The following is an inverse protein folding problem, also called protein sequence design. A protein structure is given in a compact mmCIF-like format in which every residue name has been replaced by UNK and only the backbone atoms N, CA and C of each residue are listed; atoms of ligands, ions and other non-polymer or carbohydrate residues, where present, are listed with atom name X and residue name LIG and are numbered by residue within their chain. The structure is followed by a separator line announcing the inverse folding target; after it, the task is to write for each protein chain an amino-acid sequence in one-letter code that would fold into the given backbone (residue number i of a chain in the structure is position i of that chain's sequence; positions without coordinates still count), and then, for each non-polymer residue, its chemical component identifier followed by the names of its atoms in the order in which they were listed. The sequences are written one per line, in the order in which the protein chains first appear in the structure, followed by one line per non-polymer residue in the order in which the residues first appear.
data_IF_700330230146
#
_entry.id   IF_700330230146
#
_cell.length_a   1.000
_cell.length_b   1.000
_cell.length_c   1.000
_cell.angle_alpha   90.00
_cell.angle_beta   90.00
_cell.angle_gamma   90.00
#
_symmetry.space_group_name_H-M   'P 1'
#
loop_
_entity.id
_entity.type
_entity.pdbx_description
1 polymer ?
#
# COMPACT_ATOMS: atom_id res chain seq x y z
N UNK A 1 -74.81 -22.83 46.74
CA UNK A 1 -74.13 -21.55 47.09
C UNK A 1 -72.65 -21.75 46.60
N UNK A 2 -72.48 -21.34 45.16
CA UNK A 2 -71.15 -21.35 44.80
C UNK A 2 -70.07 -19.88 44.66
N UNK A 3 -68.99 -19.88 45.40
CA UNK A 3 -68.43 -18.58 44.74
C UNK A 3 -67.36 -19.24 43.80
N UNK A 4 -67.78 -19.19 42.42
CA UNK A 4 -66.66 -19.02 41.49
C UNK A 4 -65.07 -18.18 41.93
N UNK A 5 -64.05 -18.57 41.62
CA UNK A 5 -63.13 -17.56 41.96
C UNK A 5 -62.51 -17.71 40.08
N UNK A 6 -62.52 -16.30 39.55
CA UNK A 6 -61.83 -16.24 38.14
C UNK A 6 -60.47 -16.60 38.69
N UNK A 7 -59.66 -17.36 37.87
CA UNK A 7 -58.45 -17.18 38.05
C UNK A 7 -57.92 -15.87 36.90
N UNK A 8 -57.03 -15.29 37.66
CA UNK A 8 -56.57 -14.60 36.21
C UNK A 8 -55.13 -15.03 35.57
N UNK A 9 -55.85 -15.46 34.02
CA UNK A 9 -54.69 -15.70 33.13
C UNK A 9 -53.47 -14.74 32.82
N UNK A 10 -52.41 -14.69 33.59
CA UNK A 10 -51.23 -13.73 32.98
C UNK A 10 -51.05 -14.02 31.63
N UNK A 11 -51.15 -13.96 31.15
CA UNK A 11 -50.75 -14.00 29.92
C UNK A 11 -49.41 -12.91 29.62
N UNK A 12 -48.35 -13.88 30.16
CA UNK A 12 -47.02 -13.04 29.92
C UNK A 12 -46.83 -13.23 28.07
N UNK A 13 -46.16 -12.09 28.07
CA UNK A 13 -46.10 -11.85 26.59
C UNK A 13 -44.25 -11.64 26.75
N UNK A 14 -43.76 -13.03 26.66
CA UNK A 14 -42.46 -13.12 26.28
C UNK A 14 -41.79 -12.14 24.97
N UNK A 15 -41.53 -10.94 25.34
CA UNK A 15 -41.50 -10.37 24.18
C UNK A 15 -39.58 -11.13 23.35
N UNK A 16 -39.18 -11.70 23.00
CA UNK A 16 -38.06 -12.57 22.46
C UNK A 16 -37.80 -11.19 21.32
N UNK A 17 -36.95 -10.34 21.89
CA UNK A 17 -36.35 -9.33 21.40
C UNK A 17 -35.16 -10.09 20.59
N UNK A 18 -34.96 -10.72 19.22
CA UNK A 18 -33.97 -11.38 18.08
C UNK A 18 -33.26 -9.74 18.12
N UNK A 19 -32.43 -10.00 19.08
CA UNK A 19 -31.18 -8.87 17.98
C UNK A 19 -30.74 -9.56 17.09
N UNK A 20 -31.00 -9.33 16.01
CA UNK A 20 -29.98 -9.38 15.16
C UNK A 20 -28.67 -8.61 15.11
N UNK A 21 -27.89 -9.61 15.15
CA UNK A 21 -26.49 -8.91 14.72
C UNK A 21 -26.17 -9.17 13.33
N UNK A 22 -25.98 -8.19 13.40
CA UNK A 22 -25.64 -7.78 11.59
C UNK A 22 -24.25 -7.57 11.40
N UNK A 23 -23.39 -8.99 11.61
CA UNK A 23 -22.29 -9.29 11.42
C UNK A 23 -21.84 -8.45 10.35
N UNK A 24 -22.21 -7.28 9.89
CA UNK A 24 -21.28 -6.54 8.27
C UNK A 24 -19.84 -7.31 8.54
N UNK A 25 -19.61 -8.12 7.80
CA UNK A 25 -18.76 -8.88 7.22
C UNK A 25 -18.07 -7.36 6.03
N UNK A 26 -17.25 -7.15 6.78
CA UNK A 26 -16.35 -5.61 5.97
C UNK A 26 -15.46 -6.52 5.09
N UNK A 27 -16.22 -6.56 3.93
CA UNK A 27 -15.20 -7.14 2.85
C UNK A 27 -14.41 -6.42 1.79
N UNK A 28 -13.26 -6.79 3.23
CA UNK A 28 -11.70 -6.60 2.84
C UNK A 28 -12.05 -6.93 1.38
N UNK A 29 -11.90 -6.14 0.42
CA UNK A 29 -12.33 -5.72 -0.84
C UNK A 29 -10.02 -6.15 -1.30
N UNK A 30 -9.33 -7.10 -2.06
CA UNK A 30 -8.06 -7.43 -1.73
C UNK A 30 -7.46 -5.97 -2.43
N UNK A 31 -6.23 -5.68 -1.73
CA UNK A 31 -5.77 -4.19 -2.27
C UNK A 31 -5.20 -4.77 -4.16
N UNK A 32 -5.40 -4.58 -4.93
CA UNK A 32 -4.74 -4.40 -6.29
C UNK A 32 -3.61 -4.30 -6.70
N UNK A 33 -2.36 -4.61 -7.40
CA UNK A 33 -1.51 -5.01 -7.25
C UNK A 33 -0.58 -3.94 -7.61
N UNK A 34 -1.48 -2.43 -8.47
CA UNK A 34 -1.41 -1.56 -8.81
C UNK A 34 -1.51 -0.69 -7.28
N UNK A 35 -2.21 -0.68 -6.73
CA UNK A 35 -2.54 -0.12 -5.55
C UNK A 35 -1.68 -0.27 -4.40
N UNK A 36 -0.49 -1.67 -4.33
CA UNK A 36 0.10 -1.85 -3.61
C UNK A 36 1.59 -1.27 -3.96
N UNK A 37 2.16 -1.66 -5.19
CA UNK A 37 2.83 -1.11 -5.79
C UNK A 37 3.28 -0.03 -6.28
N UNK A 38 1.82 0.85 -6.55
CA UNK A 38 2.20 2.57 -5.92
C UNK A 38 2.56 3.03 -4.49
N UNK A 39 2.06 2.36 -3.70
CA UNK A 39 2.18 2.68 -2.54
C UNK A 39 3.79 2.39 -1.91
N UNK A 40 4.54 1.49 -2.24
CA UNK A 40 5.84 1.21 -2.39
C UNK A 40 6.19 1.54 -3.24
N UNK A 41 6.40 1.94 -4.58
CA UNK A 41 7.10 3.11 -5.47
C UNK A 41 7.05 4.54 -4.69
N UNK A 42 6.29 4.67 -4.19
CA UNK A 42 6.00 6.58 -3.38
C UNK A 42 6.91 6.18 -2.17
N UNK A 43 6.60 5.10 -1.30
CA UNK A 43 7.48 4.96 -0.41
C UNK A 43 8.92 4.91 -0.29
N UNK A 44 9.47 4.72 -1.95
CA UNK A 44 10.54 4.10 -2.22
C UNK A 44 11.36 5.43 -2.26
N UNK A 45 10.31 6.65 -3.23
CA UNK A 45 11.26 7.82 -3.67
C UNK A 45 11.37 8.37 -2.52
N UNK A 46 10.30 8.63 -1.78
CA UNK A 46 9.96 9.68 -0.14
C UNK A 46 11.85 9.27 0.80
N UNK A 47 11.28 8.10 0.57
CA UNK A 47 12.71 7.81 1.40
C UNK A 47 14.03 8.04 0.50
N UNK A 48 14.38 8.51 -1.01
CA UNK A 48 14.87 8.69 -1.09
C UNK A 48 15.66 10.27 -1.04
N UNK A 49 14.32 10.80 -1.53
CA UNK A 49 14.01 12.71 -1.44
C UNK A 49 14.47 12.67 0.28
N UNK A 50 14.07 11.98 1.23
CA UNK A 50 14.24 11.94 2.62
C UNK A 50 16.15 11.61 2.75
N UNK A 51 16.76 11.59 1.89
CA UNK A 51 18.28 10.96 1.87
C UNK A 51 18.48 9.47 2.80
N UNK A 52 17.26 8.79 2.88
CA UNK A 52 17.03 7.29 3.66
C UNK A 52 17.60 6.10 2.56
N UNK A 53 18.73 6.31 2.40
CA UNK A 53 18.91 5.23 1.28
C UNK A 53 18.82 4.08 1.47
N UNK A 54 19.23 3.92 2.87
CA UNK A 54 19.22 2.30 3.39
C UNK A 54 17.38 1.85 2.73
N UNK A 55 16.36 2.40 3.25
CA UNK A 55 15.15 2.15 3.47
C UNK A 55 15.06 2.29 2.12
N UNK A 56 15.34 2.69 0.89
CA UNK A 56 15.50 2.95 -0.41
C UNK A 56 15.77 1.19 -0.78
N UNK A 57 17.03 1.44 -0.44
CA UNK A 57 17.38 0.08 -0.98
C UNK A 57 16.34 -1.18 -0.56
N UNK A 58 15.72 -1.17 0.70
CA UNK A 58 15.47 -2.51 0.85
C UNK A 58 14.23 -3.03 0.45
N UNK A 59 13.96 -1.47 -0.48
CA UNK A 59 12.65 -2.45 -2.06
C UNK A 59 13.41 -2.88 -3.01
N UNK A 60 14.66 -3.09 -3.09
CA UNK A 60 15.00 -3.69 -3.85
C UNK A 60 14.86 -5.11 -4.25
N UNK A 61 14.93 -6.03 -5.32
CA UNK A 61 14.58 -7.63 -5.48
C UNK A 61 15.40 -7.83 -4.62
N UNK A 62 15.39 -9.36 -4.42
CA UNK A 62 16.52 -10.39 -3.82
C UNK A 62 17.67 -10.11 -5.07
N UNK A 63 17.19 -10.27 -6.43
CA UNK A 63 18.40 -10.58 -7.61
C UNK A 63 18.68 -9.45 -7.85
N UNK A 64 18.28 -7.87 -7.37
CA UNK A 64 18.88 -6.87 -7.92
C UNK A 64 19.84 -6.78 -6.67
N UNK A 65 19.47 -7.25 -5.27
CA UNK A 65 20.26 -7.05 -3.93
C UNK A 65 21.58 -7.55 -4.40
N UNK A 66 21.38 -9.17 -5.11
CA UNK A 66 22.90 -10.24 -5.25
C UNK A 66 23.71 -9.30 -6.21
N UNK A 67 23.30 -8.62 -7.46
CA UNK A 67 24.14 -7.81 -7.89
C UNK A 67 25.13 -6.37 -7.73
N UNK A 68 23.93 -5.80 -6.70
CA UNK A 68 24.49 -4.82 -6.11
C UNK A 68 24.21 -4.35 -4.38
N UNK A 69 25.37 -4.43 -3.83
CA UNK A 69 25.43 -3.76 -2.06
C UNK A 69 24.66 -2.77 -2.12
N UNK A 70 24.33 -2.36 -0.41
CA UNK A 70 23.55 -0.94 -0.25
C UNK A 70 25.01 -0.20 -0.40
N UNK A 71 26.25 -0.51 -0.32
CA UNK A 71 27.49 0.69 -0.29
C UNK A 71 27.23 1.04 -1.82
N UNK A 72 27.35 0.27 -2.54
CA UNK A 72 27.62 0.61 -4.45
C UNK A 72 26.35 1.12 -4.61
N UNK A 73 25.04 0.69 -3.87
CA UNK A 73 24.01 1.60 -3.71
C UNK A 73 23.94 3.12 -3.73
N UNK A 74 24.46 3.36 -2.04
CA UNK A 74 24.67 4.54 -1.74
C UNK A 74 25.83 5.66 -2.36
N UNK A 75 26.82 5.00 -2.78
CA UNK A 75 27.77 5.57 -3.26
C UNK A 75 27.47 6.50 -4.77
N UNK A 76 26.67 6.43 -5.49
CA UNK A 76 25.65 6.44 -6.27
C UNK A 76 24.50 7.37 -6.23
N UNK A 77 24.26 7.76 -5.38
CA UNK A 77 23.03 8.42 -4.61
C UNK A 77 24.06 9.66 -3.87
N UNK A 78 22.96 10.90 -5.22
CA UNK A 78 23.19 12.06 -4.57
C UNK A 78 22.38 12.89 -3.60
N UNK A 79 22.56 12.91 -2.29
CA UNK A 79 21.40 13.29 -1.32
C UNK A 79 21.14 14.56 -1.62
N UNK A 80 20.03 14.93 -1.83
CA UNK A 80 19.17 15.94 -1.65
C UNK A 80 19.08 17.23 -3.42
N UNK A 81 19.44 15.70 -4.39
CA UNK A 81 19.16 16.02 -5.73
C UNK A 81 17.98 16.06 -6.27
N UNK A 82 16.82 15.14 -5.58
CA UNK A 82 15.39 15.21 -6.18
C UNK A 82 14.64 15.94 -4.48
N UNK A 83 13.91 16.95 -5.29
CA UNK A 83 12.87 17.78 -4.27
C UNK A 83 11.72 17.02 -4.18
N UNK A 84 10.79 16.37 -5.18
CA UNK A 84 9.88 15.59 -5.13
C UNK A 84 10.09 14.30 -6.04
N UNK A 85 8.85 13.12 -5.85
CA UNK A 85 8.79 12.72 -6.70
C UNK A 85 7.10 12.19 -6.50
N UNK A 86 6.42 12.06 -7.75
CA UNK A 86 4.97 11.34 -7.76
C UNK A 86 4.47 10.24 -8.92
N UNK A 87 4.19 9.12 -8.14
CA UNK A 87 4.06 7.86 -8.65
C UNK A 87 2.77 8.49 -9.63
N UNK A 88 2.97 8.67 -10.80
CA UNK A 88 1.66 9.04 -11.85
C UNK A 88 0.33 7.95 -12.31
N UNK A 89 1.13 6.76 -12.42
CA UNK A 89 0.66 5.47 -13.53
C UNK A 89 1.13 4.43 -12.77
N UNK A 90 0.29 3.19 -12.73
CA UNK A 90 1.16 2.00 -12.21
C UNK A 90 0.07 1.01 -13.24
N UNK A 91 0.74 0.61 -14.04
CA UNK A 91 -0.18 -0.90 -14.79
C UNK A 91 1.17 -1.94 -14.72
N UNK A 92 0.60 -3.55 -14.24
CA UNK A 92 0.64 -4.65 -13.82
C UNK A 92 0.38 -5.70 -15.24
N UNK A 93 0.54 -6.35 -15.13
CA UNK A 93 0.09 -7.76 -16.31
C UNK A 93 1.26 -8.80 -15.38
N UNK A 94 0.05 -9.66 -15.16
CA UNK A 94 1.25 -11.38 -14.54
C UNK A 94 1.79 -10.44 -13.25
N UNK A 95 2.87 -10.87 -12.99
CA UNK A 95 3.94 -10.75 -11.75
C UNK A 95 5.12 -9.93 -11.65
N UNK A 96 4.45 -8.73 -13.05
CA UNK A 96 5.45 -7.65 -13.08
C UNK A 96 4.49 -6.31 -12.96
N UNK A 97 5.37 -5.06 -12.38
CA UNK A 97 4.30 -3.86 -13.20
C UNK A 97 5.26 -2.80 -13.73
N UNK A 98 4.60 -1.88 -14.27
CA UNK A 98 5.28 -0.83 -15.16
C UNK A 98 5.10 0.76 -14.52
N UNK A 99 5.84 1.24 -13.79
CA UNK A 99 5.57 2.51 -12.80
C UNK A 99 6.24 3.61 -13.21
N UNK A 100 4.96 4.49 -13.77
CA UNK A 100 5.37 5.78 -14.24
C UNK A 100 5.56 7.37 -13.51
N UNK A 101 6.13 7.61 -13.55
CA UNK A 101 7.18 8.65 -12.46
C UNK A 101 7.00 9.73 -12.64
N UNK A 102 6.83 11.23 -12.19
CA UNK A 102 7.50 12.80 -12.04
C UNK A 102 8.40 12.98 -11.32
N UNK A 103 9.89 12.92 -11.58
CA UNK A 103 11.07 13.12 -10.86
C UNK A 103 10.86 15.02 -10.75
N UNK A 104 11.24 15.75 -9.56
CA UNK A 104 11.19 16.96 -9.43
C UNK A 104 12.70 17.26 -8.84
N UNK A 105 14.04 17.98 -9.55
CA UNK A 105 15.19 18.52 -9.16
C UNK A 105 15.20 19.69 -9.41
N UNK A 106 16.55 20.53 -8.84
CA UNK A 106 16.58 21.53 -8.91
C UNK A 106 18.12 21.81 -10.27
N UNK A 107 17.99 22.25 -11.63
CA UNK A 107 19.22 22.75 -12.43
C UNK A 107 19.16 24.00 -12.70
N UNK A 108 20.67 24.35 -12.12
CA UNK A 108 20.80 25.88 -11.84
C UNK A 108 19.51 26.88 -11.53
N UNK A 109 19.40 26.71 -9.90
CA UNK A 109 18.23 27.53 -9.93
C UNK A 109 16.87 27.46 -10.69
N UNK A 110 16.63 26.48 -11.30
CA UNK A 110 15.35 26.30 -11.65
C UNK A 110 14.95 25.33 -11.52
N UNK A 111 13.70 24.77 -11.15
CA UNK A 111 13.00 23.54 -10.98
C UNK A 111 12.67 22.69 -12.58
N UNK A 112 12.79 21.73 -12.14
CA UNK A 112 12.94 20.59 -13.34
C UNK A 112 12.23 19.75 -13.42
N UNK A 113 11.14 19.17 -13.98
CA UNK A 113 9.97 17.52 -13.74
C UNK A 113 10.53 16.76 -14.77
N UNK A 114 11.10 15.80 -15.11
CA UNK A 114 11.29 14.51 -15.87
C UNK A 114 10.26 13.49 -15.37
N UNK A 115 10.01 13.08 -16.48
CA UNK A 115 9.25 11.33 -16.21
C UNK A 115 10.24 10.39 -16.36
N UNK A 116 10.26 9.36 -15.75
CA UNK A 116 10.46 8.23 -15.23
C UNK A 116 10.12 7.12 -15.40
N UNK A 117 10.85 6.18 -15.41
CA UNK A 117 10.01 4.74 -15.49
C UNK A 117 10.77 3.60 -14.73
N UNK A 118 9.84 2.94 -13.95
CA UNK A 118 10.27 1.72 -13.09
C UNK A 118 9.58 0.79 -13.49
N UNK A 119 10.45 -0.75 -13.22
CA UNK A 119 9.89 -2.04 -12.92
C UNK A 119 9.97 -2.12 -11.60
N UNK A 120 8.48 -3.02 -11.40
CA UNK A 120 8.43 -3.59 -9.89
C UNK A 120 8.16 -5.17 -10.89
N UNK A 121 8.50 -5.95 -9.95
CA UNK A 121 8.51 -7.57 -9.89
C UNK A 121 7.76 -8.23 -8.64
N UNK A 122 7.03 -8.73 -8.90
CA UNK A 122 6.43 -10.10 -7.44
C UNK A 122 7.16 -10.99 -7.54
N UNK A 123 7.74 -12.03 -6.22
CA UNK A 123 8.66 -12.74 -5.86
C UNK A 123 7.79 -13.13 -4.61
N UNK A 124 7.55 -14.37 -4.43
CA UNK A 124 6.80 -15.07 -3.56
C UNK A 124 5.27 -14.05 -3.20
N UNK A 125 5.18 -13.73 -2.14
CA UNK A 125 4.29 -12.49 -1.42
C UNK A 125 4.43 -10.63 -1.65
N UNK A 126 5.61 -10.60 -2.41
CA UNK A 126 5.74 -9.00 -2.05
C UNK A 126 6.10 -8.40 -3.39
N UNK A 127 5.73 -7.29 -3.61
CA UNK A 127 6.33 -6.50 -5.15
C UNK A 127 7.34 -5.89 -4.16
N UNK A 128 8.85 -6.06 -5.40
CA UNK A 128 9.85 -5.39 -5.41
C UNK A 128 10.52 -4.53 -6.71
N UNK A 129 11.23 -3.68 -6.24
CA UNK A 129 11.42 -2.67 -6.91
C UNK A 129 12.88 -3.81 -8.32
N UNK A 130 12.73 -3.70 -9.26
CA UNK A 130 13.79 -4.33 -9.98
C UNK A 130 14.86 -3.18 -10.50
N UNK A 131 15.72 -3.02 -9.82
CA UNK A 131 17.38 -2.15 -10.76
C UNK A 131 17.34 -2.97 -12.25
N UNK A 132 17.85 -2.09 -13.08
CA UNK A 132 18.32 -2.54 -14.65
C UNK A 132 19.65 -1.98 -14.78
#
# INVERSE_FOLDING_TARGET
MGKRRLGKLFSGAVAVVAVALLAACAVVNPRSSEDIVRERSQARWNALVQGDVKAAYDFFSPGSRATQSLSEFASGIKIGFWKAVTVDRVQCAGESCEVHTTIEYEHRGMRVKTPHRETWVREGSNWWFLRR
#
